data_IF_002858461454
#
_entry.id   IF_002858461454
#
_cell.length_a   1.000
_cell.length_b   1.000
_cell.length_c   1.000
_cell.angle_alpha   90.00
_cell.angle_beta   90.00
_cell.angle_gamma   90.00
#
_symmetry.space_group_name_H-M   'P 1'
#
loop_
_entity.id
_entity.type
_entity.pdbx_description
1 polymer ?
#
# COMPACT_ATOMS: atom_id res chain seq x y z
N UNK A 1 15.72 -10.06 -0.35
CA UNK A 1 15.34 -8.52 0.17
C UNK A 1 15.29 -7.65 -1.22
N UNK A 2 14.90 -6.61 -1.40
CA UNK A 2 14.94 -5.89 -2.36
C UNK A 2 16.24 -5.16 -1.73
N UNK A 3 16.78 -4.87 -2.78
CA UNK A 3 18.10 -4.01 -3.23
C UNK A 3 17.76 -2.41 -2.67
N UNK A 4 18.81 -1.74 -2.25
CA UNK A 4 19.07 -0.32 -2.23
C UNK A 4 18.65 0.91 -3.18
N UNK A 5 18.93 0.43 -4.29
CA UNK A 5 18.69 1.55 -5.53
C UNK A 5 17.19 1.20 -5.57
N UNK A 6 17.12 -0.69 -5.83
CA UNK A 6 15.56 -0.42 -6.36
C UNK A 6 14.42 0.31 -5.08
N UNK A 7 15.17 0.44 -4.10
CA UNK A 7 13.79 1.07 -2.70
C UNK A 7 14.00 2.62 -3.04
N UNK A 8 15.16 3.08 -3.60
CA UNK A 8 15.14 4.70 -4.06
C UNK A 8 14.49 5.10 -5.00
N UNK A 9 14.59 4.24 -6.11
CA UNK A 9 14.15 3.67 -7.49
C UNK A 9 12.58 4.31 -7.06
N UNK A 10 12.13 3.07 -6.91
CA UNK A 10 10.33 3.07 -6.50
C UNK A 10 9.72 4.29 -5.37
N UNK A 11 10.32 4.42 -4.63
CA UNK A 11 10.05 5.65 -3.95
C UNK A 11 10.26 7.37 -4.66
N UNK A 12 10.97 7.31 -5.13
CA UNK A 12 11.27 8.88 -6.44
C UNK A 12 10.05 8.78 -7.44
N UNK A 13 9.75 7.32 -7.78
CA UNK A 13 8.96 6.91 -9.35
C UNK A 13 7.80 7.48 -8.44
N UNK A 14 7.19 6.91 -7.45
CA UNK A 14 5.88 7.10 -7.04
C UNK A 14 5.63 8.29 -6.09
N UNK A 15 6.69 8.58 -5.95
CA UNK A 15 6.14 10.08 -5.01
C UNK A 15 5.58 11.23 -6.40
N UNK A 16 6.76 10.89 -7.58
CA UNK A 16 6.97 11.47 -8.62
C UNK A 16 5.14 11.64 -9.44
N UNK A 17 4.67 10.09 -9.31
CA UNK A 17 4.03 9.68 -9.69
C UNK A 17 2.40 10.27 -9.32
N UNK A 18 2.66 9.68 -8.02
CA UNK A 18 1.54 10.58 -7.40
C UNK A 18 1.31 12.52 -7.51
N UNK A 19 2.63 12.99 -7.68
CA UNK A 19 2.64 14.49 -7.73
C UNK A 19 1.85 15.02 -8.78
N UNK A 20 2.58 14.08 -9.73
CA UNK A 20 1.75 14.45 -10.92
C UNK A 20 0.54 14.62 -11.12
N UNK A 21 -0.46 13.26 -10.42
CA UNK A 21 -1.30 12.90 -10.61
C UNK A 21 -2.57 13.89 -9.69
N UNK A 22 -1.92 14.10 -8.61
CA UNK A 22 -2.24 15.17 -7.99
C UNK A 22 -2.81 16.34 -8.28
N UNK A 23 -1.10 17.54 -8.69
CA UNK A 23 -1.42 18.60 -9.30
C UNK A 23 -1.51 19.26 -10.47
N UNK A 24 -1.71 17.56 -11.61
CA UNK A 24 -2.29 17.85 -12.71
C UNK A 24 -3.48 17.55 -12.91
N UNK A 25 -3.89 16.11 -12.46
CA UNK A 25 -5.22 16.02 -12.83
C UNK A 25 -6.41 16.09 -11.57
N UNK A 26 -5.91 16.03 -10.70
CA UNK A 26 -6.95 16.27 -9.32
C UNK A 26 -7.10 18.04 -9.19
N UNK A 27 -5.79 18.58 -9.20
CA UNK A 27 -6.24 20.14 -9.27
C UNK A 27 -7.22 20.43 -10.71
N UNK A 28 -7.06 20.16 -11.84
CA UNK A 28 -7.76 20.09 -13.19
C UNK A 28 -9.06 20.11 -12.63
N UNK A 29 -9.32 18.31 -12.16
CA UNK A 29 -10.71 18.30 -12.16
C UNK A 29 -11.39 19.31 -11.04
N UNK A 30 -10.78 19.66 -10.21
CA UNK A 30 -11.50 20.51 -8.84
C UNK A 30 -11.61 22.03 -9.30
N UNK A 31 -11.18 22.37 -10.13
CA UNK A 31 -10.54 23.63 -10.66
C UNK A 31 -11.98 24.05 -11.53
N UNK A 32 -12.09 22.69 -12.98
CA UNK A 32 -13.23 22.70 -14.19
C UNK A 32 -14.36 22.60 -13.04
N UNK A 33 -14.56 21.88 -12.01
CA UNK A 33 -16.09 21.67 -11.29
C UNK A 33 -16.26 23.07 -10.48
N UNK A 34 -15.42 23.87 -10.14
CA UNK A 34 -15.18 25.62 -9.30
C UNK A 34 -15.46 26.30 -10.58
N UNK A 35 -15.12 26.30 -11.66
CA UNK A 35 -15.85 26.94 -12.94
C UNK A 35 -16.80 26.71 -13.06
N UNK A 36 -16.91 25.45 -13.44
CA UNK A 36 -18.29 24.73 -14.24
C UNK A 36 -19.35 25.58 -12.89
N UNK A 37 -19.26 25.24 -11.42
CA UNK A 37 -20.06 25.68 -10.66
C UNK A 37 -20.52 27.48 -10.78
N UNK A 38 -19.21 27.85 -10.75
CA UNK A 38 -19.32 29.39 -10.57
C UNK A 38 -19.76 30.25 -12.25
N UNK A 39 -19.72 29.43 -13.26
CA UNK A 39 -19.94 30.22 -14.98
C UNK A 39 -21.82 29.60 -14.77
N UNK A 40 -22.26 28.63 -14.02
CA UNK A 40 -23.89 27.92 -13.91
C UNK A 40 -24.43 28.67 -13.06
N UNK A 41 -24.51 28.47 -11.87
CA UNK A 41 -24.70 28.83 -10.64
C UNK A 41 -25.02 30.37 -10.71
N UNK A 42 -26.24 30.87 -10.48
CA UNK A 42 -26.72 32.65 -10.37
C UNK A 42 -26.03 33.04 -8.88
N UNK A 43 -25.38 34.24 -9.16
CA UNK A 43 -24.95 34.93 -7.82
C UNK A 43 -25.68 35.20 -6.38
N UNK A 44 -26.53 34.41 -6.61
CA UNK A 44 -27.65 34.99 -5.15
C UNK A 44 -28.28 33.19 -5.01
N UNK A 45 -27.92 32.25 -5.50
CA UNK A 45 -28.28 30.89 -4.99
C UNK A 45 -27.94 29.91 -4.30
N UNK A 46 -28.71 30.00 -2.81
CA UNK A 46 -28.07 29.00 -1.92
C UNK A 46 -28.20 27.71 -2.11
N UNK A 47 -28.62 27.55 -3.47
CA UNK A 47 -28.98 25.94 -3.44
C UNK A 47 -27.60 25.23 -4.78
N UNK A 48 -26.53 25.33 -4.35
CA UNK A 48 -25.43 25.08 -5.10
C UNK A 48 -25.47 23.23 -4.79
N UNK A 49 -26.15 23.05 -5.21
CA UNK A 49 -26.73 21.37 -5.20
C UNK A 49 -25.89 20.44 -6.60
N UNK A 50 -25.57 19.32 -6.50
CA UNK A 50 -25.62 18.31 -7.40
C UNK A 50 -26.73 18.48 -8.28
N UNK A 51 -28.08 18.52 -7.92
CA UNK A 51 -29.00 18.74 -8.75
C UNK A 51 -29.43 19.68 -9.64
N UNK A 52 -28.75 21.15 -8.87
CA UNK A 52 -29.16 22.02 -9.39
C UNK A 52 -28.08 22.21 -10.44
N UNK A 53 -26.77 21.99 -10.64
CA UNK A 53 -25.51 21.46 -11.43
C UNK A 53 -26.61 20.74 -13.11
N UNK A 54 -27.08 19.41 -12.63
CA UNK A 54 -27.23 18.36 -13.59
C UNK A 54 -27.96 19.33 -14.25
N UNK A 55 -29.65 19.80 -13.73
CA UNK A 55 -30.81 20.35 -14.24
C UNK A 55 -30.10 21.18 -15.26
N UNK A 56 -29.07 21.94 -14.37
CA UNK A 56 -28.31 23.20 -15.58
C UNK A 56 -27.53 22.97 -16.93
N UNK A 57 -27.04 21.83 -16.84
CA UNK A 57 -26.38 21.24 -17.82
C UNK A 57 -27.24 20.68 -18.73
N UNK A 58 -28.63 19.81 -18.51
CA UNK A 58 -29.18 20.17 -19.39
C UNK A 58 -30.34 20.86 -20.09
N UNK A 59 -30.46 22.10 -19.49
CA UNK A 59 -31.06 23.16 -19.92
C UNK A 59 -30.21 23.88 -21.04
N UNK A 60 -28.53 24.06 -20.50
CA UNK A 60 -28.24 25.17 -21.15
C UNK A 60 -26.84 24.70 -22.19
N UNK A 61 -26.74 23.57 -21.78
CA UNK A 61 -25.92 22.58 -23.43
C UNK A 61 -26.53 21.67 -23.92
N UNK A 62 -26.85 20.18 -23.62
CA UNK A 62 -28.16 19.80 -24.28
C UNK A 62 -28.56 18.78 -23.20
N UNK A 63 -29.60 18.16 -22.87
CA UNK A 63 -29.95 16.87 -22.47
C UNK A 63 -28.77 15.75 -22.09
N UNK A 64 -28.15 15.72 -23.16
CA UNK A 64 -27.41 14.65 -23.19
C UNK A 64 -25.90 15.24 -21.55
N UNK A 65 -25.70 16.22 -21.70
CA UNK A 65 -25.17 16.73 -20.73
C UNK A 65 -24.90 16.47 -19.71
N UNK A 66 -26.31 16.23 -19.08
CA UNK A 66 -26.64 16.09 -17.79
C UNK A 66 -26.54 15.03 -17.76
N UNK A 67 -27.24 14.10 -18.72
CA UNK A 67 -27.14 12.57 -18.21
C UNK A 67 -25.72 11.95 -18.41
N UNK A 68 -24.47 12.62 -19.18
CA UNK A 68 -23.14 12.25 -19.19
C UNK A 68 -22.73 12.40 -17.66
N UNK A 69 -23.05 13.70 -16.80
CA UNK A 69 -22.77 14.31 -15.74
C UNK A 69 -22.98 13.35 -14.59
N UNK A 70 -24.48 12.79 -14.69
CA UNK A 70 -25.03 11.99 -13.96
C UNK A 70 -24.56 10.42 -14.17
N UNK A 71 -23.83 10.14 -15.37
CA UNK A 71 -22.95 8.95 -15.18
C UNK A 71 -21.75 8.61 -14.70
N UNK A 72 -21.21 9.88 -14.80
CA UNK A 72 -19.47 10.70 -14.56
C UNK A 72 -19.25 10.40 -12.85
N UNK A 73 -20.57 10.78 -12.25
CA UNK A 73 -21.33 11.03 -10.85
C UNK A 73 -21.41 9.22 -10.39
N UNK A 74 -22.16 8.30 -11.13
CA UNK A 74 -21.90 7.16 -10.68
C UNK A 74 -21.02 6.07 -10.64
N UNK A 75 -20.02 6.33 -12.00
CA UNK A 75 -18.91 5.48 -12.48
C UNK A 75 -17.92 6.10 -11.10
N UNK A 76 -17.92 6.96 -10.76
CA UNK A 76 -16.79 8.14 -9.66
C UNK A 76 -16.94 7.47 -8.26
N UNK A 77 -18.92 6.84 -7.74
CA UNK A 77 -19.21 6.32 -6.80
C UNK A 77 -19.08 5.29 -6.55
N UNK A 78 -18.88 4.57 -7.66
CA UNK A 78 -18.43 3.00 -7.88
C UNK A 78 -16.45 2.88 -7.69
N UNK A 79 -16.00 3.96 -8.15
CA UNK A 79 -14.51 4.04 -7.80
C UNK A 79 -13.98 4.20 -6.72
N UNK A 80 -14.67 4.97 -6.13
CA UNK A 80 -14.64 5.37 -4.73
C UNK A 80 -14.34 4.29 -3.91
N UNK A 81 -15.79 3.61 -3.95
CA UNK A 81 -15.85 2.48 -3.65
C UNK A 81 -14.80 1.43 -3.61
N UNK A 82 -14.12 1.17 -4.17
CA UNK A 82 -13.32 -0.02 -4.25
C UNK A 82 -12.01 0.65 -3.68
N UNK A 83 -11.81 1.73 -4.04
CA UNK A 83 -10.33 2.12 -3.27
C UNK A 83 -10.74 2.23 -1.75
N UNK A 84 -11.85 2.36 -1.32
CA UNK A 84 -12.60 2.14 0.18
C UNK A 84 -12.31 1.13 0.74
N UNK A 85 -12.48 -0.06 -0.24
CA UNK A 85 -12.20 -0.97 0.33
C UNK A 85 -10.94 -1.66 0.62
N UNK A 86 -9.97 -1.46 -0.40
CA UNK A 86 -8.47 -1.87 -0.35
C UNK A 86 -8.59 -1.21 0.69
N UNK A 87 -8.29 0.44 0.91
CA UNK A 87 -7.97 0.83 2.26
C UNK A 87 -8.42 0.69 3.44
N UNK A 88 -9.30 -0.06 3.69
CA UNK A 88 -10.44 -0.74 4.79
C UNK A 88 -9.84 -2.20 5.08
N UNK A 89 -9.11 -2.27 3.81
CA UNK A 89 -8.61 -4.22 4.20
C UNK A 89 -6.97 -3.49 4.78
N UNK A 90 -6.42 -2.55 4.54
CA UNK A 90 -4.92 -2.29 5.02
C UNK A 90 -5.27 -1.76 6.42
N UNK A 91 -5.86 -1.04 6.69
CA UNK A 91 -6.10 -0.37 7.62
C UNK A 91 -6.97 -1.53 8.95
N UNK A 92 -7.44 -2.37 8.49
CA UNK A 92 -8.33 -3.37 9.53
C UNK A 92 -7.49 -4.49 9.71
N UNK A 93 -6.60 -4.71 8.56
CA UNK A 93 -5.73 -6.15 8.68
C UNK A 93 -4.05 -5.19 9.65
N UNK A 94 -3.75 -3.94 9.16
CA UNK A 94 -2.80 -3.64 9.66
C UNK A 94 -2.77 -2.50 11.63
N UNK A 95 -4.14 -2.31 11.82
CA UNK A 95 -4.43 -1.35 12.75
C UNK A 95 -5.10 -2.30 13.65
N UNK A 96 -6.07 -3.15 13.21
CA UNK A 96 -6.91 -3.68 14.35
C UNK A 96 -6.80 -5.73 13.85
N UNK A 97 -6.29 -5.69 13.02
CA UNK A 97 -5.92 -7.24 12.72
C UNK A 97 -6.73 -8.29 12.62
N UNK A 98 -8.03 -7.58 11.91
CA UNK A 98 -8.92 -8.40 12.00
C UNK A 98 -9.26 -8.85 10.63
N UNK A 99 -8.82 -9.99 10.22
CA UNK A 99 -9.37 -10.34 8.76
C UNK A 99 -10.77 -10.82 8.88
N UNK A 100 -11.63 -10.42 7.58
CA UNK A 100 -13.07 -10.31 7.21
C UNK A 100 -13.18 -10.97 5.58
N UNK A 101 -14.11 -11.72 5.53
CA UNK A 101 -14.18 -11.94 3.99
C UNK A 101 -14.26 -10.05 3.00
N UNK A 102 -13.76 -10.20 2.08
CA UNK A 102 -13.63 -8.72 1.36
C UNK A 102 -15.21 -8.66 0.91
N UNK A 103 -16.13 -9.30 0.14
CA UNK A 103 -17.64 -9.15 -0.17
C UNK A 103 -18.24 -8.90 1.40
N UNK A 104 -18.15 -9.55 2.40
CA UNK A 104 -19.02 -8.81 3.49
C UNK A 104 -18.37 -8.11 4.26
N UNK A 105 -17.38 -7.44 4.75
CA UNK A 105 -16.65 -6.09 4.64
C UNK A 105 -17.43 -5.07 3.94
N UNK A 106 -17.18 -5.36 2.35
CA UNK A 106 -17.95 -4.17 1.42
C UNK A 106 -19.42 -4.08 1.51
N UNK A 107 -20.19 -4.83 2.29
CA UNK A 107 -21.32 -4.96 2.39
C UNK A 107 -21.40 -4.03 3.66
N UNK A 108 -21.06 -4.91 4.50
CA UNK A 108 -21.56 -3.91 6.12
C UNK A 108 -21.03 -2.61 5.96
N UNK A 109 -20.14 -2.42 5.46
CA UNK A 109 -19.40 -0.91 5.18
C UNK A 109 -20.43 -0.21 4.43
N UNK A 110 -20.84 -0.82 3.31
CA UNK A 110 -21.99 0.11 2.68
C UNK A 110 -23.24 0.21 3.49
N UNK A 111 -23.86 -1.12 3.81
CA UNK A 111 -25.30 -0.37 4.64
C UNK A 111 -24.87 -0.01 5.64
N UNK A 112 -23.71 0.37 6.51
CA UNK A 112 -23.65 1.58 7.53
C UNK A 112 -23.19 3.03 6.95
N UNK A 113 -23.13 2.95 5.56
CA UNK A 113 -23.20 4.60 5.05
C UNK A 113 -23.79 4.86 4.19
N UNK A 114 -24.73 3.62 3.76
CA UNK A 114 -25.91 4.24 3.05
C UNK A 114 -27.50 4.13 3.79
N UNK A 115 -27.06 3.52 4.90
CA UNK A 115 -28.82 3.25 5.99
C UNK A 115 -28.73 5.43 6.06
N UNK A 116 -27.67 5.94 6.85
CA UNK A 116 -28.67 7.54 6.89
C UNK A 116 -28.64 8.10 5.46
N UNK A 117 -28.24 7.71 4.60
CA UNK A 117 -28.46 8.59 3.15
C UNK A 117 -29.63 8.34 3.25
N UNK A 118 -30.40 7.04 2.78
CA UNK A 118 -31.55 6.80 2.30
C UNK A 118 -32.57 7.19 3.31
N UNK A 119 -32.36 7.01 5.02
CA UNK A 119 -33.39 7.70 5.69
C UNK A 119 -33.08 9.28 5.67
N UNK A 120 -32.30 10.26 5.71
CA UNK A 120 -32.19 11.18 4.96
C UNK A 120 -32.98 11.78 3.84
N UNK A 121 -32.86 10.77 2.90
CA UNK A 121 -33.09 10.91 1.13
C UNK A 121 -35.11 10.79 1.77
N UNK A 122 -35.55 9.84 2.23
CA UNK A 122 -36.93 9.43 1.93
C UNK A 122 -38.03 10.72 3.44
N UNK A 123 -37.22 11.36 4.56
CA UNK A 123 -37.63 11.83 5.36
C UNK A 123 -37.33 13.57 4.92
N UNK A 124 -36.29 13.78 4.33
CA UNK A 124 -36.09 15.48 4.00
C UNK A 124 -36.03 15.20 2.61
N UNK A 125 -35.43 14.20 1.76
CA UNK A 125 -35.23 15.04 0.46
C UNK A 125 -34.06 15.61 -0.12
N UNK A 126 -34.22 16.85 -0.73
CA UNK A 126 -32.61 16.96 -1.99
C UNK A 126 -32.11 17.64 -0.97
N UNK A 127 -32.70 18.65 0.00
CA UNK A 127 -32.18 19.55 0.95
C UNK A 127 -31.16 19.23 1.93
N UNK A 128 -32.18 17.86 2.40
CA UNK A 128 -31.39 17.22 3.38
C UNK A 128 -30.20 16.23 3.05
N UNK A 129 -30.46 15.43 1.48
CA UNK A 129 -29.16 15.10 1.19
C UNK A 129 -27.93 15.90 0.86
N UNK A 130 -28.39 16.91 0.58
CA UNK A 130 -26.83 18.29 0.16
C UNK A 130 -26.43 18.74 1.18
N UNK A 131 -27.29 19.09 2.79
CA UNK A 131 -26.77 19.42 4.14
C UNK A 131 -26.27 17.35 4.34
N UNK A 132 -26.19 16.72 4.45
CA UNK A 132 -25.68 15.46 4.49
C UNK A 132 -24.31 15.47 4.05
N UNK A 133 -24.31 15.67 2.60
CA UNK A 133 -23.38 15.93 1.65
C UNK A 133 -21.70 16.85 2.12
N UNK A 134 -22.68 18.12 2.32
CA UNK A 134 -21.56 18.92 3.21
C UNK A 134 -20.96 19.13 4.40
N UNK A 135 -21.58 17.77 5.62
CA UNK A 135 -21.55 17.87 6.90
C UNK A 135 -20.58 16.67 6.43
N UNK A 136 -20.53 15.82 5.55
CA UNK A 136 -19.21 14.73 5.63
C UNK A 136 -18.16 15.07 5.10
N UNK A 137 -17.89 16.66 4.22
CA UNK A 137 -16.86 16.84 3.93
C UNK A 137 -16.21 17.61 5.14
N UNK A 138 -16.85 18.52 6.67
CA UNK A 138 -17.25 18.75 7.92
C UNK A 138 -16.59 17.24 8.50
N UNK A 139 -17.19 16.19 8.60
CA UNK A 139 -16.52 15.15 9.09
C UNK A 139 -15.26 14.92 8.55
N UNK A 140 -15.08 14.81 7.33
CA UNK A 140 -13.70 14.38 6.79
C UNK A 140 -12.67 15.10 7.35
N UNK A 141 -12.80 16.67 7.48
CA UNK A 141 -12.07 17.67 7.70
C UNK A 141 -11.50 17.33 9.20
N UNK A 142 -12.26 17.20 10.09
CA UNK A 142 -12.08 16.84 11.41
C UNK A 142 -11.29 15.23 11.41
N UNK A 143 -11.56 14.41 10.70
CA UNK A 143 -10.52 13.13 10.94
C UNK A 143 -9.09 13.70 10.18
N UNK A 144 -9.46 14.40 9.18
CA UNK A 144 -7.90 14.45 8.66
C UNK A 144 -6.44 14.82 9.90
N UNK A 145 -6.44 15.66 10.97
CA UNK A 145 -5.57 15.60 11.65
C UNK A 145 -5.01 14.58 12.29
N UNK A 146 -6.17 14.01 13.12
CA UNK A 146 -5.69 12.84 13.85
C UNK A 146 -4.90 11.56 12.82
N UNK A 147 -5.63 11.40 11.80
CA UNK A 147 -4.67 10.49 10.86
C UNK A 147 -3.24 11.17 10.31
N UNK A 148 -2.81 12.18 9.66
CA UNK A 148 -2.16 12.92 9.42
C UNK A 148 -1.04 13.09 10.69
N UNK A 149 -1.50 13.05 11.63
CA UNK A 149 -0.33 14.10 12.98
C UNK A 149 0.67 12.18 13.02
N UNK A 150 0.05 10.88 13.17
CA UNK A 150 1.15 9.69 13.18
C UNK A 150 2.17 9.95 12.01
N UNK A 151 1.57 9.51 11.08
CA UNK A 151 1.64 10.05 9.59
C UNK A 151 2.92 10.76 9.38
N UNK A 152 3.41 11.78 9.87
CA UNK A 152 4.30 13.03 10.19
C UNK A 152 5.21 12.74 11.03
N UNK A 153 4.65 12.22 12.46
CA UNK A 153 5.71 11.38 12.81
C UNK A 153 6.66 10.49 12.97
N UNK A 154 6.05 9.20 11.92
CA UNK A 154 6.78 8.19 11.62
C UNK A 154 7.80 8.40 10.50
N UNK A 155 7.64 9.55 9.35
CA UNK A 155 8.07 9.75 8.02
C UNK A 155 9.20 11.00 8.85
N UNK A 156 9.03 11.60 9.88
CA UNK A 156 10.00 12.63 10.24
C UNK A 156 11.15 11.59 11.06
N UNK A 157 10.80 10.75 11.35
CA UNK A 157 11.83 9.65 12.43
C UNK A 157 12.41 8.70 11.62
N UNK A 158 13.72 9.09 12.28
CA UNK A 158 14.81 8.31 11.72
C UNK A 158 14.72 6.74 12.33
N UNK A 159 14.40 6.36 13.56
CA UNK A 159 13.72 4.81 13.83
C UNK A 159 12.97 4.44 12.86
N UNK A 160 12.27 4.34 12.02
CA UNK A 160 11.53 3.98 11.32
C UNK A 160 11.53 4.37 10.07
N UNK A 161 12.21 4.92 9.73
CA UNK A 161 12.72 5.34 7.91
C UNK A 161 14.21 5.29 8.20
N UNK A 162 14.22 4.13 8.08
CA UNK A 162 15.18 3.24 7.97
C UNK A 162 15.91 1.83 6.98
N UNK A 163 16.40 1.87 6.29
CA UNK A 163 17.02 0.44 5.84
C UNK A 163 18.03 -0.33 6.04
N UNK A 164 18.18 -1.82 7.08
CA UNK A 164 19.26 -2.25 7.14
C UNK A 164 20.09 -2.73 6.04
N UNK A 165 21.29 -2.97 5.99
CA UNK A 165 21.58 -4.06 4.48
C UNK A 165 21.42 -5.15 5.07
N UNK A 166 21.56 -6.10 4.11
CA UNK A 166 21.48 -7.75 4.84
C UNK A 166 23.03 -7.94 4.95
N UNK A 167 23.41 -8.58 6.59
CA UNK A 167 24.47 -9.05 6.78
C UNK A 167 24.80 -9.78 5.43
N UNK A 168 26.16 -9.86 5.89
CA UNK A 168 26.94 -10.74 4.95
C UNK A 168 26.59 -12.01 5.22
N UNK A 169 26.73 -13.28 4.15
CA UNK A 169 26.33 -14.83 4.50
C UNK A 169 27.99 -14.52 4.59
N UNK A 170 28.41 -15.26 5.79
CA UNK A 170 29.81 -15.28 6.55
C UNK A 170 29.81 -16.95 6.23
N UNK A 171 30.97 -17.06 4.74
CA UNK A 171 31.20 -18.35 4.54
C UNK A 171 31.30 -19.19 5.91
N UNK A 172 30.47 -20.28 5.56
CA UNK A 172 31.24 -21.24 6.64
C UNK A 172 31.84 -22.07 6.51
N UNK A 173 32.84 -22.05 7.10
CA UNK A 173 34.47 -22.77 6.76
C UNK A 173 34.06 -24.27 7.16
N UNK A 174 34.15 -24.69 5.59
CA UNK A 174 33.37 -26.42 5.56
C UNK A 174 34.87 -26.83 6.65
N UNK A 175 34.43 -27.32 7.87
CA UNK A 175 35.29 -27.72 8.66
C UNK A 175 35.66 -29.73 8.25
N UNK A 176 35.89 -29.74 7.44
CA UNK A 176 36.86 -30.63 6.56
C UNK A 176 38.28 -31.16 7.62
N UNK A 177 38.47 -31.23 8.40
CA UNK A 177 39.66 -31.99 9.09
C UNK A 177 39.15 -32.75 10.56
N UNK A 178 38.70 -34.13 9.83
CA UNK A 178 39.18 -35.48 9.78
C UNK A 178 39.21 -35.92 11.23
N UNK A 179 38.89 -37.18 11.52
CA UNK A 179 39.02 -38.27 11.98
C UNK A 179 38.61 -38.76 13.62
N UNK A 180 38.16 -39.90 14.20
CA UNK A 180 38.02 -40.67 15.46
C UNK A 180 37.31 -40.11 16.62
N UNK A 181 36.46 -40.99 16.85
CA UNK A 181 36.22 -42.56 17.35
C UNK A 181 34.37 -42.82 17.27
N UNK A 182 33.98 -44.09 16.86
CA UNK A 182 32.94 -44.18 17.43
C UNK A 182 33.03 -44.83 18.16
N UNK A 183 31.53 -44.70 19.34
CA UNK A 183 32.09 -45.47 20.71
C UNK A 183 30.65 -45.55 21.03
N UNK A 184 29.79 -46.83 21.18
CA UNK A 184 28.34 -47.37 21.07
C UNK A 184 27.94 -47.08 23.15
N UNK A 185 26.82 -46.30 22.93
CA UNK A 185 26.24 -46.06 24.46
C UNK A 185 25.57 -47.16 25.06
N UNK A 186 25.99 -47.01 26.36
CA UNK A 186 25.42 -48.32 26.95
C UNK A 186 24.63 -47.93 28.08
N UNK A 187 23.65 -48.37 27.83
CA UNK A 187 22.75 -48.46 29.20
C UNK A 187 21.85 -47.88 29.90
N UNK A 188 20.86 -47.18 30.05
CA UNK A 188 19.99 -47.18 30.87
C UNK A 188 18.66 -46.74 30.69
N UNK A 189 17.48 -47.99 30.77
CA UNK A 189 16.33 -48.24 30.37
C UNK A 189 15.32 -48.34 31.56
N UNK A 190 14.18 -47.18 31.44
CA UNK A 190 13.63 -47.23 32.33
C UNK A 190 11.82 -46.53 31.38
N UNK A 191 10.94 -46.79 31.46
CA UNK A 191 10.19 -47.95 31.19
C UNK A 191 8.39 -47.33 31.29
N UNK A 192 7.70 -48.38 31.21
CA UNK A 192 5.49 -48.15 31.02
C UNK A 192 5.43 -47.19 29.49
N UNK A 193 4.90 -47.89 28.50
CA UNK A 193 3.44 -48.27 28.39
C UNK A 193 2.69 -47.20 27.99
N UNK A 194 1.44 -47.63 27.40
CA UNK A 194 0.67 -46.65 26.91
C UNK A 194 0.12 -47.40 25.52
N UNK A 195 -0.72 -47.80 24.98
CA UNK A 195 -1.08 -48.86 23.83
C UNK A 195 -2.23 -48.15 22.48
N UNK A 196 -1.89 -48.06 21.57
CA UNK A 196 -2.68 -47.10 19.75
C UNK A 196 -3.34 -48.87 19.53
N UNK A 197 -4.59 -48.11 18.87
CA UNK A 197 -4.55 -49.25 17.94
C UNK A 197 -6.46 -48.53 17.38
N UNK A 198 -6.74 -49.10 16.20
CA UNK A 198 -7.57 -48.82 15.40
C UNK A 198 -7.46 -47.81 14.12
N UNK A 199 -7.89 -47.47 12.93
CA UNK A 199 -8.58 -48.65 12.33
C UNK A 199 -9.75 -47.59 12.20
N UNK A 200 -10.68 -47.00 11.12
CA UNK A 200 -10.68 -47.51 9.78
C UNK A 200 -11.34 -46.27 8.69
N UNK A 201 -11.12 -46.36 7.19
CA UNK A 201 -11.86 -46.15 6.14
C UNK A 201 -12.27 -44.52 6.22
N UNK A 202 -13.18 -44.18 5.05
CA UNK A 202 -12.96 -44.41 3.44
C UNK A 202 -13.30 -43.01 2.36
N UNK A 203 -12.73 -42.82 1.60
CA UNK A 203 -13.05 -42.20 0.17
C UNK A 203 -14.49 -42.26 -0.37
N UNK A 204 -14.97 -41.54 -1.47
CA UNK A 204 -15.19 -41.12 -2.80
C UNK A 204 -15.39 -39.80 -2.92
N UNK A 205 -15.25 -39.02 -4.41
CA UNK A 205 -15.35 -39.29 -5.77
C UNK A 205 -16.63 -39.35 -6.07
N UNK A 206 -17.19 -38.81 -7.34
CA UNK A 206 -16.75 -37.82 -8.43
C UNK A 206 -17.54 -36.57 -8.35
N UNK A 207 -17.23 -35.46 -9.60
CA UNK A 207 -16.31 -35.23 -10.34
C UNK A 207 -16.97 -34.41 -11.27
N UNK A 208 -16.45 -33.59 -12.32
CA UNK A 208 -17.18 -32.65 -13.67
C UNK A 208 -17.44 -31.53 -13.67
N UNK A 209 -17.04 -30.60 -14.29
CA UNK A 209 -15.78 -29.79 -15.17
C UNK A 209 -15.61 -28.68 -15.05
N UNK A 210 -15.35 -27.28 -15.90
CA UNK A 210 -16.29 -27.26 -17.41
C UNK A 210 -15.19 -25.98 -17.67
N UNK A 211 -15.20 -26.22 -19.20
CA UNK A 211 -14.79 -24.45 -19.73
C UNK A 211 -15.19 -23.27 -19.08
N UNK A 212 -14.20 -22.19 -19.49
CA UNK A 212 -12.86 -21.95 -20.57
C UNK A 212 -11.95 -21.03 -19.80
N UNK A 213 -10.44 -20.92 -20.76
CA UNK A 213 -9.25 -20.11 -20.31
C UNK A 213 -8.89 -19.06 -21.37
N UNK A 214 -8.37 -18.14 -21.56
CA UNK A 214 -6.91 -18.34 -21.37
C UNK A 214 -6.06 -17.39 -20.79
N UNK A 215 -5.08 -17.71 -20.06
CA UNK A 215 -4.08 -16.67 -19.34
C UNK A 215 -2.99 -16.46 -20.76
N UNK A 216 -1.96 -15.95 -20.26
CA UNK A 216 -0.36 -15.66 -21.57
C UNK A 216 0.83 -16.27 -21.09
N UNK A 217 1.24 -17.38 -21.05
CA UNK A 217 2.36 -17.86 -20.90
C UNK A 217 3.39 -17.25 -21.82
N UNK A 218 4.81 -17.35 -21.77
CA UNK A 218 5.88 -17.06 -22.53
C UNK A 218 7.59 -17.97 -21.75
N UNK A 219 7.94 -18.78 -23.15
CA UNK A 219 8.59 -19.44 -22.92
C UNK A 219 10.45 -20.01 -22.62
N UNK A 220 10.62 -20.58 -22.08
CA UNK A 220 12.29 -21.13 -21.81
C UNK A 220 12.71 -22.09 -23.64
N UNK A 221 13.92 -21.50 -23.24
CA UNK A 221 14.98 -21.94 -24.89
C UNK A 221 15.12 -23.41 -24.52
N UNK A 222 15.09 -24.56 -25.44
CA UNK A 222 15.77 -25.66 -25.27
C UNK A 222 17.02 -26.01 -25.58
N UNK A 223 18.31 -26.91 -25.65
CA UNK A 223 19.41 -27.28 -25.81
C UNK A 223 19.80 -28.33 -26.72
N UNK A 224 20.48 -28.51 -27.31
CA UNK A 224 21.61 -29.36 -28.50
C UNK A 224 20.87 -29.14 -30.02
N UNK A 225 21.74 -29.45 -31.01
CA UNK A 225 23.37 -29.55 -30.95
C UNK A 225 23.54 -29.97 -32.48
N UNK A 226 25.29 -30.10 -32.45
CA UNK A 226 25.62 -30.48 -32.81
C UNK A 226 26.70 -30.03 -34.31
N UNK A 227 28.10 -30.00 -34.13
CA UNK A 227 29.57 -30.40 -35.02
C UNK A 227 29.48 -28.87 -35.81
N UNK A 228 30.64 -28.66 -35.14
CA UNK A 228 32.07 -28.36 -36.41
C UNK A 228 33.32 -28.22 -36.16
N UNK A 229 34.88 -28.44 -36.60
CA UNK A 229 35.87 -28.65 -36.01
C UNK A 229 36.83 -27.16 -36.31
N UNK A 230 37.93 -27.02 -35.46
CA UNK A 230 39.17 -27.79 -35.50
C UNK A 230 40.18 -27.09 -35.08
N UNK A 231 40.85 -28.09 -34.05
CA UNK A 231 42.72 -27.74 -34.02
C UNK A 231 42.89 -26.56 -32.85
N UNK A 232 44.01 -26.59 -31.47
CA UNK A 232 45.03 -27.31 -31.29
C UNK A 232 45.81 -27.18 -30.23
N UNK A 233 46.50 -27.83 -29.47
CA UNK A 233 46.87 -28.00 -28.29
C UNK A 233 48.45 -28.05 -28.48
N UNK A 234 49.80 -28.34 -27.25
CA UNK A 234 50.06 -27.45 -26.32
C UNK A 234 50.98 -26.34 -26.41
N UNK A 235 50.93 -25.58 -25.49
CA UNK A 235 52.44 -25.12 -25.28
C UNK A 235 52.63 -24.33 -23.67
N UNK A 236 53.09 -25.62 -22.56
CA UNK A 236 54.04 -25.22 -21.64
C UNK A 236 54.06 -23.79 -20.81
N UNK A 237 53.52 -23.62 -19.09
CA UNK A 237 54.28 -22.51 -18.73
C UNK A 237 53.95 -22.93 -17.33
N UNK A 238 55.09 -23.10 -16.61
CA UNK A 238 55.22 -23.10 -15.32
C UNK A 238 56.34 -21.44 -15.03
N UNK A 239 55.91 -21.68 -13.29
CA UNK A 239 55.04 -20.74 -12.53
C UNK A 239 56.13 -19.18 -11.85
N UNK A 240 54.90 -18.85 -11.69
CA UNK A 240 55.23 -17.37 -10.77
C UNK A 240 53.78 -16.71 -10.27
N UNK A 241 53.91 -16.34 -8.80
CA UNK A 241 52.44 -15.65 -8.59
C UNK A 241 51.93 -16.68 -7.28
N UNK A 242 52.93 -16.54 -6.63
CA UNK A 242 52.49 -17.04 -4.76
C UNK A 242 52.91 -16.33 -3.88
N UNK A 243 52.87 -15.23 -3.82
CA UNK A 243 53.32 -14.54 -2.82
C UNK A 243 52.71 -12.99 -2.37
N UNK A 244 51.94 -12.54 -3.36
CA UNK A 244 51.32 -10.91 -2.90
C UNK A 244 49.52 -11.61 -1.83
N UNK A 245 49.11 -12.82 -2.29
CA UNK A 245 47.79 -13.25 -1.05
C UNK A 245 48.40 -13.12 0.43
N UNK A 246 49.46 -13.42 1.10
CA UNK A 246 49.45 -13.54 2.07
C UNK A 246 49.35 -12.45 3.34
N UNK A 247 49.97 -11.24 2.73
CA UNK A 247 50.20 -9.92 3.64
C UNK A 247 48.64 -9.01 3.50
N UNK A 248 47.53 -9.29 3.12
CA UNK A 248 46.37 -9.00 3.12
C UNK A 248 45.84 -9.47 4.80
N UNK A 249 46.54 -10.00 5.83
CA UNK A 249 45.66 -10.71 6.74
C UNK A 249 46.23 -10.08 7.67
N UNK A 250 46.42 -8.50 8.09
CA UNK A 250 46.64 -7.87 9.37
C UNK A 250 45.75 -6.92 9.54
N UNK A 251 45.41 -6.34 10.83
CA UNK A 251 44.35 -5.06 11.19
C UNK A 251 43.24 -5.12 10.70
N UNK A 252 42.18 -5.99 11.28
CA UNK A 252 40.95 -5.39 11.24
C UNK A 252 40.34 -5.45 12.53
N UNK A 253 39.84 -4.22 12.90
CA UNK A 253 39.41 -4.49 14.68
C UNK A 253 38.13 -4.87 14.64
N UNK A 254 38.04 -5.31 16.37
CA UNK A 254 36.66 -5.88 16.70
C UNK A 254 35.56 -4.62 17.08
N UNK A 255 35.79 -3.48 16.38
CA UNK A 255 34.90 -2.21 16.03
C UNK A 255 33.83 -2.38 15.20
N UNK A 256 33.19 -3.52 14.61
CA UNK A 256 32.37 -3.06 13.73
C UNK A 256 31.02 -2.44 14.56
N UNK A 257 30.82 -1.08 13.98
CA UNK A 257 29.92 -1.06 13.86
C UNK A 257 28.36 -1.20 13.61
N UNK A 258 27.61 -1.23 14.56
CA UNK A 258 26.61 -2.48 13.99
C UNK A 258 25.32 -1.61 13.41
N UNK A 259 25.86 -0.16 13.04
CA UNK A 259 24.72 0.30 12.14
C UNK A 259 25.61 0.43 10.57
N UNK A 260 26.73 0.48 10.61
CA UNK A 260 27.64 0.04 9.71
C UNK A 260 26.56 -0.24 7.77
N UNK A 261 26.37 0.59 7.11
CA UNK A 261 25.82 0.77 6.13
C UNK A 261 23.93 0.98 6.36
N UNK A 262 23.38 1.13 7.59
CA UNK A 262 21.98 1.85 7.56
C UNK A 262 21.71 2.82 6.95
N UNK A 263 21.25 2.68 5.67
CA UNK A 263 20.68 3.85 4.84
C UNK A 263 19.19 4.59 5.64
N UNK A 264 19.46 5.71 5.73
CA UNK A 264 18.25 6.66 6.57
C UNK A 264 17.72 7.10 5.19
N UNK A 265 16.60 7.21 5.24
CA UNK A 265 14.83 7.83 4.35
C UNK A 265 14.37 8.66 5.07
N UNK A 266 14.69 9.23 6.58
CA UNK A 266 13.87 10.23 6.77
C UNK A 266 13.90 11.56 6.11
N UNK A 267 12.38 11.67 6.45
CA UNK A 267 11.92 13.32 5.48
C UNK A 267 13.40 14.08 5.71
N UNK A 268 13.66 15.12 5.20
CA UNK A 268 14.67 16.58 4.80
C UNK A 268 13.84 17.56 5.95
N UNK A 269 14.49 18.06 7.08
CA UNK A 269 14.40 18.88 8.34
C UNK A 269 12.90 19.89 7.08
N UNK A 270 13.77 20.51 6.21
CA UNK A 270 12.65 21.87 5.98
C UNK A 270 11.32 20.80 5.46
N UNK A 271 11.14 19.84 5.05
CA UNK A 271 10.13 18.96 4.97
C UNK A 271 9.39 18.80 5.57
N UNK A 272 9.62 18.27 6.67
CA UNK A 272 9.21 18.01 8.16
C UNK A 272 8.75 19.08 8.78
N UNK A 273 9.59 20.40 8.83
CA UNK A 273 9.13 21.73 9.20
C UNK A 273 7.51 22.48 8.26
N UNK A 274 7.77 21.98 7.03
CA UNK A 274 6.52 22.58 6.41
C UNK A 274 5.10 21.50 6.46
N UNK A 275 5.78 19.76 6.82
CA UNK A 275 4.35 19.55 7.01
C UNK A 275 3.76 20.17 8.79
N UNK A 276 4.53 19.95 9.50
CA UNK A 276 4.27 20.50 10.42
C UNK A 276 3.16 21.91 10.56
N UNK A 277 3.51 22.60 9.91
CA UNK A 277 3.32 23.93 9.35
C UNK A 277 1.91 23.66 8.83
N UNK A 278 1.68 22.76 7.81
CA UNK A 278 0.59 22.50 7.01
C UNK A 278 -0.48 21.63 7.73
N UNK A 279 0.24 20.57 8.39
CA UNK A 279 -0.48 20.13 9.67
C UNK A 279 -1.41 21.28 11.05
N UNK A 280 -0.67 22.35 11.53
CA UNK A 280 -0.65 22.45 12.42
C UNK A 280 -1.97 23.89 11.42
N UNK A 281 -1.52 23.94 10.75
CA UNK A 281 -3.19 24.93 10.06
C UNK A 281 -4.14 24.36 10.03
N UNK A 282 -4.42 23.07 9.59
CA UNK A 282 -5.44 22.63 9.22
C UNK A 282 -5.91 22.27 10.47
N UNK A 283 -5.48 21.62 11.44
CA UNK A 283 -5.35 21.52 13.09
C UNK A 283 -6.63 22.73 13.19
N UNK A 284 -6.27 23.61 13.46
CA UNK A 284 -6.36 25.59 13.76
C UNK A 284 -7.86 25.42 12.99
N UNK A 285 -7.71 25.23 11.96
CA UNK A 285 -8.83 25.56 10.72
C UNK A 285 -9.65 24.90 11.61
N UNK A 286 -9.58 23.58 11.64
CA UNK A 286 -10.55 22.78 11.79
C UNK A 286 -11.54 22.73 12.69
N UNK A 287 -10.20 23.15 14.21
CA UNK A 287 -10.95 23.35 15.50
C UNK A 287 -11.47 24.39 15.40
N UNK A 288 -11.11 25.83 14.44
CA UNK A 288 -11.66 27.02 14.73
C UNK A 288 -13.37 26.77 14.10
N UNK A 289 -13.34 26.14 13.02
CA UNK A 289 -15.05 26.10 12.53
C UNK A 289 -15.61 24.86 13.14
N UNK A 290 -15.08 23.84 13.57
CA UNK A 290 -15.68 23.38 15.02
C UNK A 290 -16.61 23.91 16.37
N UNK A 291 -15.53 25.27 16.48
CA UNK A 291 -15.97 25.86 17.43
C UNK A 291 -17.02 26.87 16.94
N UNK A 292 -16.89 27.36 15.73
CA UNK A 292 -17.59 28.28 15.08
C UNK A 292 -19.25 27.91 14.73
N UNK A 293 -18.91 26.57 14.24
CA UNK A 293 -20.40 25.24 13.90
C UNK A 293 -21.02 25.45 15.43
N UNK A 294 -20.30 25.07 16.61
CA UNK A 294 -20.71 24.76 17.97
C UNK A 294 -21.41 26.14 18.38
N UNK A 295 -21.12 27.14 18.24
CA UNK A 295 -21.21 28.53 18.89
C UNK A 295 -22.90 28.80 17.99
N UNK A 296 -22.32 28.76 16.67
CA UNK A 296 -23.51 29.18 15.50
C UNK A 296 -24.94 28.45 16.03
N UNK A 297 -24.76 27.61 16.67
CA UNK A 297 -26.16 26.32 17.33
C UNK A 297 -26.75 26.46 18.61
N UNK A 298 -25.94 27.58 19.13
CA UNK A 298 -26.31 27.83 20.69
C UNK A 298 -27.92 29.00 20.99
N UNK A 299 -27.99 29.34 19.55
CA UNK A 299 -28.90 30.98 19.70
C UNK A 299 -30.31 30.12 18.49
#
# INVERSE_FOLDING_TARGET
HPSLPAIRSSLTYSITELTISLLTFALFVNSALLILAGSSLPASTSDASLFAIHSLLASTIAPAAGTIFALALLLSGISAGIVCTIAGQMVSEGALRWTAAPWLRRLITRSISITPSIIIAAAVGKDGLTAALNGSQVALSVALPFVSAPLIYFTCRSRYMTVRPPRPIEPHADDDTDDETEVPAAGATIAGEGAMGGVTANTKTEGTTTSTVPAITTTLPPAGGSAAKTNSAPRDREPQDVVDVVEAARVRSPDEDPMAGVVNFKNGWVTAVFAVLVWLFITVMNVANLVLLGLNKGD
#
